data_IF_377413864406
#
_entry.id   IF_377413864406
#
_cell.length_a   1.000
_cell.length_b   1.000
_cell.length_c   1.000
_cell.angle_alpha   90.00
_cell.angle_beta   90.00
_cell.angle_gamma   90.00
#
_symmetry.space_group_name_H-M   'P 1'
#
loop_
_entity.id
_entity.type
_entity.pdbx_description
1 polymer ?
#
# COMPACT_ATOMS: atom_id res chain seq x y z
N UNK A 1 4.32 31.42 -7.70
CA UNK A 1 3.87 29.72 -7.15
C UNK A 1 2.87 29.91 -8.26
N UNK A 2 2.28 28.93 -9.82
CA UNK A 2 1.77 28.30 -9.78
C UNK A 2 0.81 27.48 -9.19
N UNK A 3 -0.36 27.53 -8.48
CA UNK A 3 -0.74 26.52 -8.04
C UNK A 3 -1.19 25.37 -9.57
N UNK A 4 -0.91 24.12 -9.37
CA UNK A 4 -1.24 23.19 -10.65
C UNK A 4 -2.65 22.64 -10.30
N UNK A 5 -3.77 23.54 -11.08
CA UNK A 5 -5.30 22.62 -10.98
C UNK A 5 -4.59 20.93 -10.77
N UNK A 6 -5.63 20.47 -10.22
CA UNK A 6 -5.66 19.23 -10.58
C UNK A 6 -6.39 18.70 -11.44
N UNK A 7 -6.04 17.99 -12.42
CA UNK A 7 -6.91 17.56 -13.26
C UNK A 7 -7.92 16.65 -12.97
N UNK A 8 -9.09 17.16 -13.50
CA UNK A 8 -10.46 16.83 -12.94
C UNK A 8 -10.81 15.70 -14.38
N UNK A 9 -11.34 14.47 -14.15
CA UNK A 9 -12.19 13.39 -15.15
C UNK A 9 -13.00 13.03 -14.67
N UNK A 10 -14.22 12.44 -15.49
CA UNK A 10 -15.23 12.18 -14.98
C UNK A 10 -15.22 10.16 -15.17
N UNK A 11 -15.32 9.84 -13.96
CA UNK A 11 -15.67 8.25 -14.11
C UNK A 11 -16.58 7.63 -14.69
N UNK A 12 -16.21 7.01 -15.73
CA UNK A 12 -16.92 6.02 -16.53
C UNK A 12 -17.48 5.00 -15.54
N UNK A 13 -16.67 3.52 -14.81
CA UNK A 13 -16.75 2.27 -14.52
C UNK A 13 -17.21 2.33 -13.23
N UNK A 14 -16.57 3.44 -12.50
CA UNK A 14 -16.77 3.48 -10.57
C UNK A 14 -17.31 2.74 -10.14
N UNK A 15 -18.39 3.00 -10.52
CA UNK A 15 -20.22 2.29 -9.70
C UNK A 15 -20.24 1.02 -9.75
N UNK A 16 -19.84 0.66 -11.15
CA UNK A 16 -20.22 -0.95 -11.38
C UNK A 16 -18.59 -1.94 -10.97
N UNK A 17 -17.64 -1.34 -10.74
CA UNK A 17 -16.20 -1.71 -10.60
C UNK A 17 -16.42 -2.51 -8.93
N UNK A 18 -16.80 -1.43 -8.53
CA UNK A 18 -17.18 -0.70 -6.73
C UNK A 18 -18.29 -1.81 -6.21
N UNK A 19 -19.73 -2.23 -7.19
CA UNK A 19 -20.67 -3.10 -7.18
C UNK A 19 -19.43 -4.67 -7.20
N UNK A 20 -19.23 -4.86 -8.21
CA UNK A 20 -18.48 -6.33 -8.54
C UNK A 20 -17.65 -6.67 -7.23
N UNK A 21 -16.45 -5.41 -6.61
CA UNK A 21 -16.12 -6.08 -5.77
C UNK A 21 -16.71 -6.02 -4.67
N UNK A 22 -18.11 -6.19 -4.41
CA UNK A 22 -19.07 -5.92 -2.96
C UNK A 22 -18.53 -4.70 -2.51
N UNK A 23 -17.87 -3.51 -2.52
CA UNK A 23 -17.75 -2.18 -1.37
C UNK A 23 -18.99 -1.52 -1.63
N UNK A 24 -19.57 -0.78 -0.24
CA UNK A 24 -20.54 -0.46 0.07
C UNK A 24 -19.94 1.16 -0.40
N UNK A 25 -20.72 1.78 -0.53
CA UNK A 25 -20.60 3.39 -1.03
C UNK A 25 -19.65 4.13 0.11
N UNK A 26 -20.15 3.67 1.62
CA UNK A 26 -19.40 4.73 2.74
C UNK A 26 -18.14 4.20 2.73
N UNK A 27 -17.69 2.90 2.29
CA UNK A 27 -16.17 2.52 2.38
C UNK A 27 -16.01 2.83 1.46
N UNK A 28 -16.66 3.35 -0.35
CA UNK A 28 -15.69 3.81 -1.04
C UNK A 28 -15.59 5.41 -0.90
N UNK A 29 -16.28 6.02 -0.27
CA UNK A 29 -16.35 7.54 0.39
C UNK A 29 -14.91 7.47 1.30
N UNK A 30 -14.53 6.15 2.16
CA UNK A 30 -13.14 6.45 2.85
C UNK A 30 -12.00 5.93 2.04
N UNK A 31 -11.97 5.45 1.20
CA UNK A 31 -11.08 4.88 -0.15
C UNK A 31 -10.66 6.33 -0.96
N UNK A 32 -11.72 7.13 -1.38
CA UNK A 32 -11.52 8.21 -2.12
C UNK A 32 -10.98 9.55 -1.18
N UNK A 33 -10.87 9.25 -0.15
CA UNK A 33 -10.98 10.08 0.95
C UNK A 33 -12.10 11.36 1.14
N UNK A 34 -13.21 11.02 0.57
CA UNK A 34 -14.63 11.83 0.35
C UNK A 34 -15.17 12.45 1.84
N UNK A 35 -15.88 12.85 1.82
CA UNK A 35 -16.35 13.67 3.26
C UNK A 35 -16.96 12.91 3.21
N UNK A 36 -18.56 12.28 2.08
CA UNK A 36 -19.35 11.55 2.66
C UNK A 36 -19.61 10.51 1.52
N UNK A 37 -20.61 9.18 1.57
CA UNK A 37 -21.51 8.49 0.40
C UNK A 37 -21.86 9.56 -0.59
N UNK A 38 -22.53 10.43 -0.55
CA UNK A 38 -23.75 11.37 -1.45
C UNK A 38 -22.45 12.09 -2.23
N UNK A 39 -20.97 12.76 -2.37
CA UNK A 39 -20.09 12.64 -2.68
C UNK A 39 -19.25 11.49 -3.93
N UNK A 40 -19.43 10.50 -3.41
CA UNK A 40 -19.14 9.46 -4.12
C UNK A 40 -20.17 8.84 -5.23
N UNK A 41 -21.49 9.06 -4.70
CA UNK A 41 -22.59 8.89 -5.57
C UNK A 41 -22.56 9.93 -6.74
N UNK A 42 -22.47 11.24 -6.57
CA UNK A 42 -22.40 12.29 -7.54
C UNK A 42 -21.33 12.37 -8.15
N UNK A 43 -20.20 11.62 -8.16
CA UNK A 43 -18.79 10.89 -8.86
C UNK A 43 -19.53 9.85 -10.17
N UNK A 44 -20.06 9.37 -9.06
CA UNK A 44 -20.24 7.33 -10.01
C UNK A 44 -21.43 8.08 -10.97
N UNK A 45 -22.29 9.01 -10.93
CA UNK A 45 -23.24 9.31 -12.00
C UNK A 45 -23.21 10.35 -13.23
N UNK A 46 -21.21 10.79 -12.55
CA UNK A 46 -20.32 12.09 -13.47
C UNK A 46 -21.03 13.31 -13.29
N UNK A 47 -21.80 14.01 -12.02
CA UNK A 47 -22.47 14.80 -11.61
C UNK A 47 -21.03 15.68 -11.14
N UNK A 48 -20.41 14.98 -10.58
CA UNK A 48 -18.87 15.28 -10.14
C UNK A 48 -17.91 14.62 -10.78
N UNK A 49 -16.90 15.70 -11.09
CA UNK A 49 -15.31 15.19 -11.40
C UNK A 49 -14.98 14.71 -10.79
N UNK A 50 -14.11 13.70 -10.42
CA UNK A 50 -12.78 12.98 -10.02
C UNK A 50 -11.47 13.55 -10.02
N UNK A 51 -10.76 13.63 -9.40
CA UNK A 51 -9.23 13.84 -9.41
C UNK A 51 -8.39 12.64 -9.53
N UNK A 52 -7.48 13.00 -9.87
CA UNK A 52 -6.42 11.71 -10.55
C UNK A 52 -5.93 11.04 -9.13
N UNK A 53 -5.80 11.99 -8.10
CA UNK A 53 -5.66 11.10 -6.35
C UNK A 53 -6.63 10.64 -6.50
N UNK A 54 -7.65 10.64 -6.61
CA UNK A 54 -8.80 9.92 -6.27
C UNK A 54 -9.27 8.63 -6.92
N UNK A 55 -9.27 8.93 -8.39
CA UNK A 55 -8.46 7.96 -9.62
C UNK A 55 -7.68 6.83 -8.95
N UNK A 56 -6.77 7.01 -8.90
CA UNK A 56 -5.70 6.45 -8.17
C UNK A 56 -5.73 5.96 -6.93
N UNK A 57 -6.41 6.25 -6.10
CA UNK A 57 -6.86 5.35 -4.91
C UNK A 57 -7.73 4.44 -5.09
N UNK A 58 -9.16 4.90 -5.93
CA UNK A 58 -9.95 3.46 -6.21
C UNK A 58 -9.54 2.45 -7.26
N UNK A 59 -8.00 2.75 -8.44
CA UNK A 59 -7.47 2.05 -9.15
C UNK A 59 -6.43 0.74 -7.88
N UNK A 60 -6.16 1.22 -6.75
CA UNK A 60 -5.49 0.43 -6.43
C UNK A 60 -6.10 -0.97 -5.22
N UNK A 61 -7.62 -0.02 -5.04
CA UNK A 61 -8.60 -1.35 -4.21
C UNK A 61 -9.40 -1.62 -5.38
N UNK A 62 -9.83 -1.15 -6.89
CA UNK A 62 -10.60 -1.92 -7.29
C UNK A 62 -9.34 -2.43 -8.81
N UNK A 63 -8.32 -2.98 -9.06
CA UNK A 63 -7.18 -3.10 -9.41
C UNK A 63 -7.14 -2.02 -10.72
N UNK A 64 -8.11 -1.72 -11.15
CA UNK A 64 -8.16 -0.45 -12.35
C UNK A 64 -9.78 0.51 -12.00
N UNK A 65 -9.68 1.66 -12.98
CA UNK A 65 -10.62 2.26 -13.09
C UNK A 65 -10.68 2.84 -14.13
N UNK A 66 -12.01 3.27 -15.10
CA UNK A 66 -11.89 3.53 -16.71
C UNK A 66 -12.22 5.16 -16.14
N UNK A 67 -11.53 6.55 -16.38
CA UNK A 67 -11.99 7.46 -16.40
C UNK A 67 -11.86 8.63 -17.69
N UNK A 68 -12.60 9.49 -18.00
CA UNK A 68 -12.80 10.07 -19.02
C UNK A 68 -12.27 11.82 -18.80
N UNK A 69 -11.23 11.98 -19.45
CA UNK A 69 -10.65 13.55 -19.81
C UNK A 69 -10.87 13.92 -21.13
N UNK A 70 -11.08 15.62 -20.59
CA UNK A 70 -11.65 16.47 -21.47
C UNK A 70 -10.43 16.52 -22.82
N UNK A 71 -10.42 16.18 -23.95
CA UNK A 71 -9.43 16.61 -24.99
C UNK A 71 -8.64 15.88 -25.01
N UNK A 72 -8.62 14.38 -24.43
CA UNK A 72 -8.12 13.42 -24.20
C UNK A 72 -8.76 12.19 -24.88
N UNK A 73 -9.58 11.81 -24.00
CA UNK A 73 -10.92 10.64 -24.36
C UNK A 73 -10.54 10.14 -23.06
N UNK A 74 -10.91 8.79 -23.40
CA UNK A 74 -10.48 7.57 -22.21
C UNK A 74 -9.78 7.05 -21.98
N UNK A 75 -9.40 7.18 -20.47
CA UNK A 75 -8.08 6.57 -20.01
C UNK A 75 -8.33 5.49 -19.14
N UNK A 76 -7.47 4.83 -18.80
CA UNK A 76 -7.61 3.75 -17.71
C UNK A 76 -6.44 3.92 -16.48
N UNK A 77 -7.01 3.94 -15.67
CA UNK A 77 -5.94 4.44 -14.40
C UNK A 77 -5.71 2.84 -13.62
N UNK A 78 -4.39 2.47 -13.56
CA UNK A 78 -4.28 1.34 -13.32
C UNK A 78 -2.80 1.89 -12.11
N UNK A 79 -2.60 0.75 -10.92
CA UNK A 79 -1.79 0.97 -10.22
C UNK A 79 -0.36 0.29 -10.71
N UNK A 80 0.78 1.25 -10.95
CA UNK A 80 1.89 0.10 -10.92
C UNK A 80 2.87 -0.08 -10.03
N UNK A 81 3.31 -1.11 -10.07
CA UNK A 81 4.00 -1.50 -9.00
C UNK A 81 5.24 -1.21 -9.67
N UNK A 82 5.90 -0.64 -8.94
CA UNK A 82 7.68 -0.61 -9.32
C UNK A 82 7.96 -2.01 -8.48
N UNK A 83 8.85 -2.24 -9.57
CA UNK A 83 10.03 -3.12 -9.62
C UNK A 83 10.72 -2.71 -8.05
N UNK A 84 11.13 -3.68 -7.00
CA UNK A 84 11.73 -3.12 -5.92
C UNK A 84 13.18 -3.26 -5.78
N UNK A 85 13.83 -2.22 -6.18
CA UNK A 85 15.53 -2.14 -6.45
C UNK A 85 16.01 -3.03 -5.72
N UNK A 86 16.53 -3.78 -6.53
CA UNK A 86 18.05 -4.88 -5.19
C UNK A 86 18.68 -3.85 -4.52
N UNK A 87 18.36 -3.85 -3.17
CA UNK A 87 19.42 -3.93 -2.30
C UNK A 87 20.86 -4.36 -2.25
N UNK A 88 21.43 -2.85 -2.13
CA UNK A 88 23.04 -3.57 -2.27
C UNK A 88 22.91 -2.55 -1.08
N UNK A 89 23.74 -3.15 -0.14
CA UNK A 89 24.99 -3.31 1.20
C UNK A 89 26.12 -3.37 1.61
N UNK A 90 27.01 -2.76 1.78
CA UNK A 90 27.89 -2.86 2.04
C UNK A 90 28.50 -3.27 4.06
N UNK A 91 27.41 -3.47 4.81
CA UNK A 91 27.07 -4.33 5.58
C UNK A 91 27.88 -5.32 5.87
N UNK A 92 28.52 -5.39 7.31
CA UNK A 92 28.67 -7.47 7.80
C UNK A 92 27.23 -7.27 8.92
N UNK A 93 26.84 -8.34 8.86
CA UNK A 93 25.65 -9.07 9.33
C UNK A 93 25.38 -8.52 10.85
N UNK A 94 26.44 -8.34 11.58
CA UNK A 94 26.42 -7.83 13.02
C UNK A 94 26.26 -6.51 12.68
N UNK A 95 26.77 -5.56 12.08
CA UNK A 95 26.21 -4.22 11.36
C UNK A 95 24.47 -4.32 11.45
N UNK A 96 23.95 -5.11 10.40
CA UNK A 96 22.71 -4.57 10.02
C UNK A 96 21.99 -5.59 10.58
N UNK A 97 22.47 -6.27 11.94
CA UNK A 97 21.24 -7.16 12.83
C UNK A 97 21.12 -5.72 14.09
N UNK A 98 22.39 -4.95 13.80
CA UNK A 98 22.12 -3.77 15.06
C UNK A 98 21.38 -2.94 14.64
N UNK A 99 21.17 -2.44 13.46
CA UNK A 99 20.17 -1.81 12.58
C UNK A 99 18.82 -2.03 12.56
N UNK A 100 18.42 -3.43 12.44
CA UNK A 100 17.17 -4.31 12.13
C UNK A 100 16.69 -4.34 13.90
N UNK A 101 17.72 -4.60 14.88
CA UNK A 101 17.35 -3.96 16.30
C UNK A 101 16.46 -3.04 16.78
N UNK A 102 17.21 -2.22 16.43
CA UNK A 102 16.99 -0.98 16.30
C UNK A 102 15.39 -0.53 15.83
N UNK A 103 15.30 -0.96 14.73
CA UNK A 103 14.22 -0.20 13.64
C UNK A 103 12.91 -0.76 14.49
N UNK A 104 12.99 -2.32 14.72
CA UNK A 104 12.25 -3.14 15.21
C UNK A 104 11.94 -2.67 16.85
N UNK A 105 12.36 -2.48 17.54
CA UNK A 105 12.18 -1.67 18.99
C UNK A 105 11.28 -0.19 18.45
N UNK A 106 11.56 0.59 18.08
CA UNK A 106 10.86 1.66 17.42
C UNK A 106 9.56 1.35 16.63
N UNK A 107 9.54 0.65 16.08
CA UNK A 107 8.16 -0.36 15.58
C UNK A 107 7.33 -0.89 16.86
N UNK A 108 8.04 -1.52 17.54
CA UNK A 108 7.17 -2.02 18.64
C UNK A 108 6.58 -1.08 20.09
N UNK A 109 7.56 -0.16 19.66
CA UNK A 109 6.71 1.00 20.78
C UNK A 109 5.70 1.95 19.72
N UNK A 110 6.09 2.07 18.85
CA UNK A 110 5.04 3.06 17.80
C UNK A 110 3.41 2.29 17.50
N UNK A 111 3.29 0.50 17.96
CA UNK A 111 2.22 -0.17 17.78
C UNK A 111 1.40 0.53 18.62
N UNK A 112 1.21 1.29 20.06
CA UNK A 112 0.35 1.39 20.89
C UNK A 112 -0.28 2.77 20.52
N UNK A 113 0.71 3.14 19.64
CA UNK A 113 -0.33 4.96 18.25
C UNK A 113 -1.52 4.13 17.70
N UNK A 114 -1.11 3.00 16.69
CA UNK A 114 -1.71 2.47 16.05
C UNK A 114 -3.36 2.74 15.89
N UNK A 115 -3.89 2.06 16.84
CA UNK A 115 -5.68 2.28 16.87
C UNK A 115 -5.98 3.47 17.36
N UNK A 116 -5.06 4.56 18.47
CA UNK A 116 -5.98 5.83 18.39
C UNK A 116 -5.28 6.63 16.71
N UNK A 117 -4.59 6.29 16.09
CA UNK A 117 -4.56 7.25 14.65
C UNK A 117 -6.04 6.30 13.63
N UNK A 118 -5.78 5.37 13.99
CA UNK A 118 -7.06 4.12 13.33
C UNK A 118 -8.50 5.09 13.35
N UNK A 119 -8.58 5.05 14.63
CA UNK A 119 -9.95 5.74 15.17
C UNK A 119 -10.14 6.77 14.85
N UNK A 120 -9.30 8.23 15.22
CA UNK A 120 -8.81 9.53 14.83
C UNK A 120 -9.31 9.79 13.14
N UNK A 121 -8.73 8.46 12.16
CA UNK A 121 -8.69 8.73 11.05
C UNK A 121 -7.62 9.76 10.26
N UNK A 122 -6.58 10.27 11.15
CA UNK A 122 -5.71 10.85 11.01
C UNK A 122 -4.22 10.19 10.04
N UNK A 123 -5.15 10.53 8.68
CA UNK A 123 -4.37 9.94 7.40
C UNK A 123 -2.80 10.28 7.62
N UNK A 124 -2.22 11.30 8.04
CA UNK A 124 -0.83 11.77 8.17
C UNK A 124 -0.09 11.52 9.39
N UNK A 125 -0.87 10.94 10.34
CA UNK A 125 -0.08 10.16 11.07
C UNK A 125 -0.21 9.02 11.15
N UNK A 126 -1.28 8.33 10.45
CA UNK A 126 -1.01 7.16 9.85
C UNK A 126 -0.03 6.52 8.46
N UNK A 127 -0.13 7.31 7.79
CA UNK A 127 1.63 7.33 6.82
C UNK A 127 3.08 7.28 7.40
N UNK A 128 2.97 8.40 8.82
CA UNK A 128 4.08 8.53 9.48
C UNK A 128 4.69 6.57 10.44
N UNK A 129 3.12 6.33 10.91
CA UNK A 129 3.10 4.82 12.07
C UNK A 129 3.23 3.88 10.69
N UNK A 130 2.88 3.79 9.18
CA UNK A 130 3.06 2.84 8.71
C UNK A 130 4.86 2.74 8.20
N UNK A 131 5.27 4.14 8.09
CA UNK A 131 6.73 4.13 7.66
C UNK A 131 7.52 3.37 8.77
N UNK A 132 7.23 3.94 10.18
CA UNK A 132 7.96 3.20 11.41
C UNK A 132 7.65 1.68 11.89
N UNK A 133 6.34 1.28 11.27
CA UNK A 133 6.19 -0.66 11.99
C UNK A 133 6.38 -0.88 10.98
N UNK A 134 6.04 -0.75 9.40
CA UNK A 134 6.31 -1.80 8.52
C UNK A 134 7.64 -1.21 7.25
N UNK A 135 7.97 0.04 6.92
CA UNK A 135 8.57 0.31 5.89
C UNK A 135 10.19 0.38 6.41
N UNK A 136 10.32 0.39 7.39
CA UNK A 136 11.51 0.91 8.11
C UNK A 136 12.16 -0.51 8.49
N UNK A 137 11.02 -1.10 9.57
CA UNK A 137 11.79 -2.82 9.49
C UNK A 137 11.56 -3.79 8.65
N UNK A 138 11.05 -3.35 7.50
CA UNK A 138 11.36 -4.13 6.41
C UNK A 138 12.29 -3.89 5.76
N UNK A 139 12.21 -2.72 5.39
CA UNK A 139 14.43 -2.09 5.03
C UNK A 139 15.52 -2.54 5.44
N UNK A 140 15.36 -2.84 6.94
CA UNK A 140 16.38 -3.36 7.77
C UNK A 140 16.64 -4.59 7.64
N UNK A 141 14.96 -5.67 7.98
CA UNK A 141 15.22 -7.00 7.61
C UNK A 141 15.97 -7.07 6.23
N UNK A 142 15.50 -6.49 4.71
CA UNK A 142 16.31 -6.42 4.04
C UNK A 142 17.53 -6.67 3.91
N UNK A 143 18.00 -5.35 4.54
CA UNK A 143 20.08 -5.20 5.05
C UNK A 143 20.48 -6.08 5.33
N UNK A 144 20.04 -6.77 6.65
CA UNK A 144 20.36 -8.52 7.15
C UNK A 144 20.20 -9.22 6.45
N UNK A 145 19.08 -9.61 5.60
CA UNK A 145 19.04 -10.93 4.95
C UNK A 145 19.79 -10.55 3.83
N UNK A 146 20.44 -9.59 3.05
CA UNK A 146 21.39 -9.53 1.98
C UNK A 146 22.88 -10.16 2.71
N UNK A 147 23.34 -9.18 3.88
CA UNK A 147 24.47 -8.94 4.74
C UNK A 147 24.59 -10.84 4.93
N UNK A 148 23.61 -11.37 5.18
CA UNK A 148 23.86 -12.89 5.79
C UNK A 148 24.01 -13.83 4.81
N UNK A 149 23.08 -13.57 3.40
CA UNK A 149 23.17 -14.39 2.24
C UNK A 149 24.61 -13.49 1.49
N UNK A 150 25.19 -13.00 1.63
CA UNK A 150 26.61 -12.69 1.68
C UNK A 150 27.82 -13.84 1.95
N UNK A 151 27.47 -14.07 3.08
CA UNK A 151 28.18 -15.76 4.27
C UNK A 151 27.71 -16.72 3.63
N UNK A 152 26.36 -17.04 3.17
CA UNK A 152 25.87 -18.11 2.68
C UNK A 152 24.41 -17.65 2.19
N UNK A 153 24.54 -17.92 1.12
CA UNK A 153 23.08 -17.59 0.07
C UNK A 153 22.34 -18.72 0.06
N UNK A 154 22.50 -20.11 0.69
CA UNK A 154 21.74 -21.32 0.81
C UNK A 154 20.88 -20.64 2.27
N UNK A 155 21.11 -20.17 3.58
CA UNK A 155 20.39 -19.75 4.52
C UNK A 155 19.14 -18.89 4.30
N UNK A 156 19.51 -17.68 3.46
CA UNK A 156 18.07 -17.61 2.68
C UNK A 156 16.74 -18.08 2.13
N UNK A 157 17.77 -19.48 1.33
CA UNK A 157 16.67 -20.25 0.88
C UNK A 157 16.06 -21.23 1.86
N UNK A 158 16.82 -22.14 2.71
CA UNK A 158 16.51 -22.69 3.63
C UNK A 158 15.60 -22.27 4.87
N UNK A 159 15.60 -20.74 5.23
CA UNK A 159 14.51 -20.46 5.82
C UNK A 159 13.03 -19.98 5.49
N UNK A 160 13.27 -19.02 3.81
CA UNK A 160 12.34 -19.72 3.55
C UNK A 160 11.47 -20.80 3.31
N UNK A 161 12.21 -22.18 2.86
CA UNK A 161 11.14 -23.18 2.56
C UNK A 161 10.73 -24.24 3.95
N UNK A 162 11.49 -23.70 5.36
CA UNK A 162 11.20 -24.25 6.37
C UNK A 162 9.87 -22.99 7.03
N UNK A 163 9.89 -21.77 6.44
CA UNK A 163 8.97 -20.55 7.43
C UNK A 163 7.39 -21.45 6.51
N UNK A 164 7.91 -21.56 4.96
CA UNK A 164 6.61 -22.26 4.21
C UNK A 164 5.65 -22.95 4.58
N UNK A 165 6.88 -24.14 5.31
CA UNK A 165 6.33 -25.44 5.61
C UNK A 165 5.33 -25.24 7.11
N UNK A 166 5.98 -24.29 7.91
CA UNK A 166 5.28 -23.71 9.06
C UNK A 166 4.05 -22.62 9.20
N UNK A 167 3.82 -22.14 7.78
CA UNK A 167 2.69 -21.15 7.84
C UNK A 167 1.43 -22.71 7.16
N UNK A 168 1.83 -23.34 6.21
CA UNK A 168 0.76 -24.59 5.64
C UNK A 168 0.91 -25.94 6.76
N UNK A 169 1.66 -25.63 8.11
CA UNK A 169 1.11 -26.63 9.15
C UNK A 169 -0.13 -25.73 10.01
N UNK A 170 -0.03 -24.86 9.65
CA UNK A 170 -0.96 -23.36 10.18
C UNK A 170 -2.20 -23.11 9.64
N UNK A 171 -2.48 -24.13 8.20
CA UNK A 171 -3.31 -23.53 7.49
C UNK A 171 -3.57 -21.86 7.16
N UNK A 172 -2.38 -21.81 6.97
CA UNK A 172 -2.17 -20.09 6.29
C UNK A 172 -1.34 -20.15 4.88
N UNK A 173 -2.25 -20.27 3.85
CA UNK A 173 -1.46 -19.96 2.29
C UNK A 173 -1.35 -19.03 2.07
N UNK A 174 0.16 -19.35 1.09
CA UNK A 174 1.28 -17.96 0.61
C UNK A 174 0.94 -17.24 0.22
N UNK A 175 -0.42 -17.72 -1.20
CA UNK A 175 -1.07 -16.61 -1.83
C UNK A 175 -1.28 -15.58 -1.81
N UNK A 176 -1.77 -15.06 -0.49
CA UNK A 176 -2.10 -14.33 0.60
C UNK A 176 -1.19 -12.79 0.57
N UNK A 177 0.28 -13.44 0.88
CA UNK A 177 0.94 -12.98 1.61
C UNK A 177 1.77 -11.63 0.35
N UNK A 178 1.54 -11.91 -0.86
CA UNK A 178 2.20 -11.38 -2.06
C UNK A 178 1.56 -10.25 -2.63
N UNK A 179 0.53 -9.87 -2.49
CA UNK A 179 -0.46 -8.54 -3.45
C UNK A 179 -0.19 -7.50 -2.54
#
# INVERSE_FOLDING_TARGET
MRYRKTEMARAIDLRERRKQAGISTEEMADILGCADSKHVSAIEIGKCAITITKAARAAYRLQAITVEIEGVGRVAVVPVKEKAKPIVTDLRPGEAAWIALEEYKEAVESLEQLQRTLIAHDRDRLIKLYEQIVCDPQHAAALLATSIDKIDPTVGVESRLNHARKLAAKGIDIDTVAA
#
